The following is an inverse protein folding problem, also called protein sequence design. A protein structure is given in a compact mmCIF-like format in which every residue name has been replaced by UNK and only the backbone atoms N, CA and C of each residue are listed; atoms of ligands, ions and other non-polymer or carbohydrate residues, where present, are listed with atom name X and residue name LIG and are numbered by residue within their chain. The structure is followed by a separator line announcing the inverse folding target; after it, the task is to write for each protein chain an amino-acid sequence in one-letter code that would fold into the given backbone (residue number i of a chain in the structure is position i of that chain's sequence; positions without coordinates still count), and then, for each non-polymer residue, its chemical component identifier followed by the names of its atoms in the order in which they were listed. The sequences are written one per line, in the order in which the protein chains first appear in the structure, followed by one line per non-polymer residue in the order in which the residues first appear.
data_IF_032267336858
#
_entry.id   IF_032267336858
#
_cell.length_a   1.000
_cell.length_b   1.000
_cell.length_c   1.000
_cell.angle_alpha   90.00
_cell.angle_beta   90.00
_cell.angle_gamma   90.00
#
_symmetry.space_group_name_H-M   'P 1'
#
loop_
_entity.id
_entity.type
_entity.pdbx_description
1 polymer ?
#
# COMPACT_ATOMS: atom_id res chain seq x y z
N UNK A 1 1.80 -12.00 0.61
CA UNK A 1 1.61 -10.43 -0.53
C UNK A 1 1.01 -9.46 0.40
N UNK A 2 1.44 -8.07 -0.65
CA UNK A 2 0.99 -6.78 0.22
C UNK A 2 -0.08 -6.42 -0.36
N UNK A 3 -0.81 -5.60 -0.16
CA UNK A 3 -1.59 -4.59 -1.07
C UNK A 3 -1.31 -3.35 -1.09
N UNK A 4 -1.31 -2.86 -2.58
CA UNK A 4 -1.07 -1.65 -2.58
C UNK A 4 -2.20 -0.35 -3.56
N UNK A 5 -2.74 0.66 -3.08
CA UNK A 5 -3.35 1.63 -4.07
C UNK A 5 -2.70 2.48 -5.02
N UNK A 6 -3.08 2.74 -6.01
CA UNK A 6 -2.51 3.48 -7.03
C UNK A 6 -3.85 4.09 -7.38
N UNK A 7 -3.23 5.65 -7.03
CA UNK A 7 -4.01 6.75 -7.45
C UNK A 7 -3.63 7.40 -8.63
N UNK A 8 -4.35 7.16 -9.67
CA UNK A 8 -4.12 7.82 -10.93
C UNK A 8 -4.77 8.76 -11.35
N UNK A 9 -4.33 10.04 -12.28
CA UNK A 9 -4.73 11.11 -12.74
C UNK A 9 -3.58 11.38 -14.13
N UNK A 10 -4.55 11.60 -14.81
CA UNK A 10 -4.09 11.63 -16.58
C UNK A 10 -3.30 12.54 -16.91
N UNK A 11 -2.25 12.43 -17.41
CA UNK A 11 -1.23 13.67 -18.06
C UNK A 11 -2.41 14.24 -19.07
N UNK A 12 -1.72 15.70 -19.51
CA UNK A 12 -2.74 16.14 -20.79
C UNK A 12 -2.37 15.07 -21.97
N UNK A 13 -1.65 14.24 -22.05
CA UNK A 13 -1.46 13.95 -23.97
C UNK A 13 -2.51 12.12 -23.17
N UNK A 14 -2.55 12.11 -21.77
CA UNK A 14 -3.32 10.86 -21.61
C UNK A 14 -4.93 11.14 -21.60
N UNK A 15 -4.98 12.35 -21.56
CA UNK A 15 -7.18 12.68 -21.40
C UNK A 15 -6.89 12.88 -23.29
N UNK A 16 -6.29 13.28 -23.87
CA UNK A 16 -6.41 13.62 -25.48
C UNK A 16 -6.47 11.80 -26.00
N UNK A 17 -5.92 10.60 -25.90
CA UNK A 17 -5.52 9.53 -25.51
C UNK A 17 -7.13 9.07 -25.40
N UNK A 18 -7.74 8.81 -24.26
CA UNK A 18 -8.62 8.94 -23.31
C UNK A 18 -10.18 9.40 -24.27
N UNK A 19 -9.74 10.33 -24.90
CA UNK A 19 -11.25 10.81 -25.63
C UNK A 19 -11.32 9.90 -26.79
N UNK A 20 -10.52 9.37 -27.80
CA UNK A 20 -10.25 8.56 -29.00
C UNK A 20 -10.06 6.65 -28.88
N UNK A 21 -9.68 6.52 -27.38
CA UNK A 21 -9.19 5.37 -26.90
C UNK A 21 -9.88 5.39 -25.60
N UNK A 22 -11.45 5.05 -25.25
CA UNK A 22 -11.12 5.21 -23.28
C UNK A 22 -11.45 4.07 -23.14
N UNK A 23 -10.88 3.04 -23.46
CA UNK A 23 -10.67 1.37 -22.97
C UNK A 23 -8.77 1.61 -22.51
N UNK A 24 -7.96 2.37 -22.83
CA UNK A 24 -7.05 2.57 -22.53
C UNK A 24 -6.12 2.12 -21.60
N UNK A 25 -6.65 2.91 -20.26
CA UNK A 25 -6.58 2.34 -19.04
C UNK A 25 -6.61 1.20 -18.74
N UNK A 26 -7.60 0.29 -18.60
CA UNK A 26 -8.07 -1.11 -18.48
C UNK A 26 -7.27 -1.92 -19.35
N UNK A 27 -7.17 -1.36 -20.63
CA UNK A 27 -6.10 -1.91 -21.31
C UNK A 27 -4.58 -2.19 -20.83
N UNK A 28 -4.22 -1.16 -20.57
CA UNK A 28 -2.73 -0.63 -19.91
C UNK A 28 -2.79 -1.70 -18.84
N UNK A 29 -3.43 -1.77 -17.82
CA UNK A 29 -3.32 -2.89 -16.62
C UNK A 29 -3.39 -4.27 -17.23
N UNK A 30 -3.98 -4.76 -17.85
CA UNK A 30 -4.44 -6.07 -18.20
C UNK A 30 -2.95 -6.17 -19.35
N UNK A 31 -2.49 -5.79 -20.04
CA UNK A 31 -1.15 -6.21 -20.65
C UNK A 31 0.38 -5.77 -19.79
N UNK A 32 0.16 -5.13 -18.58
CA UNK A 32 1.37 -5.31 -17.77
C UNK A 32 1.44 -6.80 -17.32
N UNK A 33 2.29 -7.21 -17.75
CA UNK A 33 2.64 -8.91 -16.77
C UNK A 33 4.06 -8.20 -15.95
N UNK A 34 3.60 -8.17 -14.84
CA UNK A 34 4.64 -8.61 -13.79
C UNK A 34 4.27 -9.55 -12.88
N UNK A 35 5.41 -10.36 -12.83
CA UNK A 35 5.24 -12.39 -11.81
C UNK A 35 4.74 -11.51 -10.45
N UNK A 36 3.95 -12.27 -9.86
CA UNK A 36 3.04 -12.53 -8.72
C UNK A 36 2.26 -10.60 -8.73
N UNK A 37 2.50 -10.40 -9.50
CA UNK A 37 1.23 -9.33 -9.43
C UNK A 37 -0.17 -9.28 -10.05
N UNK A 38 -1.35 -9.08 -9.31
CA UNK A 38 -2.30 -8.85 -10.17
C UNK A 38 -3.16 -7.52 -9.63
N UNK A 39 -3.79 -6.79 -10.10
CA UNK A 39 -4.87 -6.15 -10.53
C UNK A 39 -6.19 -6.49 -9.36
N UNK A 40 -6.76 -6.20 -8.35
CA UNK A 40 -7.55 -6.43 -7.92
C UNK A 40 -9.34 -6.09 -7.86
N UNK A 41 -8.92 -4.59 -8.58
CA UNK A 41 -9.95 -3.81 -9.40
C UNK A 41 -9.60 -2.25 -9.93
N UNK A 42 -9.76 -1.93 -10.36
CA UNK A 42 -9.88 -0.52 -11.39
C UNK A 42 -11.50 0.37 -11.39
N UNK A 43 -11.47 1.42 -10.71
CA UNK A 43 -12.16 2.15 -10.72
C UNK A 43 -11.67 3.79 -11.67
N UNK A 44 -13.28 4.00 -12.20
CA UNK A 44 -13.14 5.56 -12.00
C UNK A 44 -13.63 6.23 -11.29
N UNK A 45 -13.00 7.46 -10.60
CA UNK A 45 -13.94 7.81 -9.28
C UNK A 45 -13.74 9.28 -9.66
N UNK A 46 -14.83 9.99 -8.64
CA UNK A 46 -14.74 11.28 -8.61
C UNK A 46 -14.18 12.25 -7.63
N UNK A 47 -12.97 12.96 -7.94
CA UNK A 47 -12.61 13.58 -6.97
C UNK A 47 -10.72 14.03 -7.64
N UNK A 48 -10.14 14.23 -6.48
CA UNK A 48 -8.69 14.46 -7.30
C UNK A 48 -8.13 14.03 -8.16
N UNK A 49 -8.24 12.19 -8.21
CA UNK A 49 -8.00 11.34 -9.80
C UNK A 49 -9.17 11.14 -9.94
N UNK A 50 -8.37 10.15 -11.12
CA UNK A 50 -9.22 10.19 -12.56
C UNK A 50 -9.57 8.47 -11.96
N UNK A 51 -8.61 7.92 -11.45
CA UNK A 51 -8.67 6.40 -11.04
C UNK A 51 -7.97 6.11 -9.96
N UNK A 52 -8.80 5.07 -9.45
CA UNK A 52 -7.65 4.33 -8.37
C UNK A 52 -7.58 2.72 -8.96
N UNK A 53 -6.61 2.27 -9.15
CA UNK A 53 -6.15 1.09 -8.83
C UNK A 53 -5.92 0.32 -7.79
N UNK A 54 -6.37 -1.30 -7.43
CA UNK A 54 -5.90 -1.81 -6.35
C UNK A 54 -5.37 -3.08 -6.56
N UNK A 55 -3.82 -3.35 -6.33
CA UNK A 55 -2.91 -4.04 -6.81
C UNK A 55 -2.53 -4.53 -5.41
N UNK A 56 -2.24 -6.26 -5.55
CA UNK A 56 -1.50 -6.70 -4.92
C UNK A 56 0.10 -7.48 -5.52
N UNK A 57 0.77 -7.32 -4.88
CA UNK A 57 2.54 -7.34 -5.43
C UNK A 57 3.17 -8.69 -3.76
N UNK A 58 4.41 -8.89 -4.87
CA UNK A 58 4.74 -9.98 -3.35
C UNK A 58 6.16 -8.24 -2.62
N UNK A 59 6.43 -7.56 -3.01
CA UNK A 59 7.30 -6.79 -2.19
C UNK A 59 7.08 -5.23 -3.05
N UNK A 60 7.61 -4.11 -2.95
CA UNK A 60 7.41 -2.65 -3.02
C UNK A 60 7.98 -2.98 -4.86
N UNK A 61 9.69 -3.37 -5.07
CA UNK A 61 9.50 -2.97 -6.14
C UNK A 61 8.75 -3.82 -7.22
N UNK A 62 8.08 -4.70 -7.02
CA UNK A 62 7.30 -5.19 -7.76
C UNK A 62 6.56 -4.20 -8.19
N UNK A 63 5.59 -3.45 -7.30
CA UNK A 63 4.63 -2.76 -7.21
C UNK A 63 5.41 -1.69 -8.24
N UNK A 64 6.05 -1.16 -7.67
CA UNK A 64 6.57 0.54 -8.06
C UNK A 64 7.37 -0.16 -9.95
N UNK A 65 7.85 -0.81 -9.93
CA UNK A 65 7.26 -1.40 -11.25
C UNK A 65 6.29 -1.80 -12.22
N UNK A 66 5.20 -2.19 -11.63
CA UNK A 66 3.91 -2.05 -12.03
C UNK A 66 3.59 -0.54 -12.17
N UNK A 67 3.32 0.35 -11.29
CA UNK A 67 3.76 1.80 -11.48
C UNK A 67 3.96 2.76 -12.17
N UNK A 68 5.31 2.08 -12.17
CA UNK A 68 6.15 3.19 -13.63
C UNK A 68 5.63 2.41 -15.17
N UNK A 69 5.40 0.87 -15.16
CA UNK A 69 4.52 0.99 -16.52
C UNK A 69 3.68 1.30 -16.67
N UNK A 70 2.55 1.17 -15.42
CA UNK A 70 1.50 1.51 -16.24
C UNK A 70 1.39 3.16 -16.39
N UNK A 71 2.31 4.33 -15.80
CA UNK A 71 1.95 5.48 -16.15
C UNK A 71 2.53 5.56 -17.55
N UNK A 72 3.84 4.84 -17.56
CA UNK A 72 3.47 5.64 -19.43
C UNK A 72 3.19 4.88 -20.17
N UNK A 73 2.52 3.46 -20.18
CA UNK A 73 1.30 2.82 -21.26
C UNK A 73 0.09 3.90 -21.29
N UNK A 74 -0.28 3.93 -19.89
CA UNK A 74 -2.04 4.76 -19.82
C UNK A 74 -1.57 6.40 -20.26
N UNK A 75 -0.23 7.07 -20.16
CA UNK A 75 -0.36 8.47 -19.63
C UNK A 75 -1.20 9.05 -18.40
N UNK A 76 -0.58 8.29 -17.36
CA UNK A 76 -0.98 9.04 -15.99
C UNK A 76 -0.28 9.32 -15.19
N UNK A 77 -0.27 10.37 -13.58
CA UNK A 77 0.63 10.38 -12.72
C UNK A 77 0.19 9.61 -11.80
N UNK A 78 1.07 8.68 -11.18
CA UNK A 78 0.34 8.29 -9.76
C UNK A 78 1.16 8.02 -9.17
N UNK A 79 0.22 8.36 -8.07
CA UNK A 79 0.85 7.96 -6.53
C UNK A 79 0.58 6.66 -5.83
N UNK A 80 1.56 5.52 -5.41
CA UNK A 80 1.25 4.32 -4.62
C UNK A 80 1.70 4.47 -3.57
N UNK A 81 0.39 3.66 -2.74
CA UNK A 81 0.50 3.80 -1.22
C UNK A 81 0.62 1.99 -1.14
N UNK A 82 1.62 1.26 -0.36
CA UNK A 82 1.21 0.61 0.88
C UNK A 82 0.15 0.02 1.28
N UNK A 83 -0.90 -0.70 1.22
CA UNK A 83 -1.93 -0.81 2.30
C UNK A 83 -1.82 -1.69 3.01
N UNK A 84 -1.72 -1.75 4.59
CA UNK A 84 -1.95 -2.33 5.67
C UNK A 84 -3.63 -2.73 5.45
N UNK A 85 -3.77 -4.05 5.13
CA UNK A 85 -5.58 -4.55 6.14
C UNK A 85 -5.72 -3.92 7.37
N UNK A 86 -6.75 -3.34 7.77
CA UNK A 86 -7.38 -2.71 9.13
C UNK A 86 -7.03 -3.96 10.04
N UNK A 87 -7.83 -5.13 9.51
CA UNK A 87 -7.23 -6.31 10.38
C UNK A 87 -6.45 -6.46 10.84
N UNK A 88 -5.47 -6.84 9.76
CA UNK A 88 -3.67 -7.07 10.22
C UNK A 88 -3.46 -5.87 11.18
N UNK A 89 -3.65 -4.55 10.75
CA UNK A 89 -3.31 -3.67 12.07
C UNK A 89 -3.81 -3.86 13.67
N UNK A 90 -5.06 -4.42 13.70
CA UNK A 90 -5.67 -3.94 15.14
C UNK A 90 -4.40 -5.25 15.58
N UNK A 91 -4.68 -6.67 14.66
CA UNK A 91 -3.50 -7.57 15.31
C UNK A 91 -2.09 -7.47 15.88
N UNK A 92 -1.94 -6.51 15.08
CA UNK A 92 -0.46 -5.85 15.04
C UNK A 92 -0.93 -4.91 16.78
N UNK A 93 -1.71 -4.33 16.93
CA UNK A 93 -1.88 -3.66 17.99
C UNK A 93 -2.28 -3.63 19.30
N UNK A 94 -2.98 -4.95 19.00
CA UNK A 94 -3.67 -6.22 20.25
C UNK A 94 -1.97 -6.92 21.03
N UNK A 95 -0.84 -7.21 19.79
CA UNK A 95 -0.18 -7.82 20.24
C UNK A 95 0.77 -6.59 21.38
N UNK A 96 0.90 -6.05 20.82
CA UNK A 96 1.52 -4.00 21.39
C UNK A 96 1.12 -4.32 22.79
N UNK A 97 -0.22 -4.25 22.73
CA UNK A 97 -1.25 -3.78 24.43
C UNK A 97 -0.91 -4.90 25.36
N UNK A 98 -0.90 -6.27 24.91
CA UNK A 98 -0.28 -7.18 25.70
C UNK A 98 0.83 -7.23 26.86
N UNK A 99 1.90 -6.66 25.68
CA UNK A 99 3.09 -6.86 26.22
C UNK A 99 3.38 -5.70 27.55
N UNK A 100 2.69 -4.56 27.16
CA UNK A 100 2.39 -3.27 28.26
C UNK A 100 2.10 -3.37 29.47
N UNK A 101 0.49 -4.08 29.37
CA UNK A 101 0.30 -5.13 30.39
C UNK A 101 0.38 -5.92 31.75
N UNK A 102 2.26 -6.59 31.23
CA UNK A 102 2.53 -7.16 32.07
C UNK A 102 3.04 -6.63 32.91
N UNK A 103 2.88 -7.07 34.20
CA UNK A 103 4.02 -6.40 35.64
C UNK A 103 5.40 -6.05 35.10
N UNK A 104 5.52 -5.06 35.59
CA UNK A 104 7.11 -5.23 35.33
C UNK A 104 7.45 -5.68 36.61
N UNK A 105 8.53 -6.85 35.74
CA UNK A 105 9.38 -7.92 37.05
C UNK A 105 9.56 -7.25 38.03
N UNK A 106 9.45 -7.55 39.02
CA UNK A 106 9.70 -7.03 40.41
C UNK A 106 11.07 -7.31 40.65
N UNK A 107 12.09 -6.12 40.39
CA UNK A 107 13.25 -6.51 40.65
C UNK A 107 13.57 -6.68 42.59
N UNK A 108 14.26 -8.20 43.16
CA UNK A 108 13.96 -8.36 44.15
C UNK A 108 15.30 -7.87 44.82
N UNK A 109 16.09 -7.57 44.05
CA UNK A 109 17.53 -7.26 44.66
C UNK A 109 17.93 -6.17 44.70
N UNK A 110 17.25 -4.86 45.41
CA UNK A 110 17.36 -3.77 45.61
C UNK A 110 16.97 -3.43 46.93
N UNK A 111 16.62 -4.31 47.63
CA UNK A 111 16.07 -3.75 49.35
C UNK A 111 17.12 -4.11 50.52
N UNK A 112 18.29 -4.69 49.87
CA UNK A 112 18.55 -5.25 51.48
C UNK A 112 20.19 -4.56 51.72
N UNK A 113 20.81 -3.89 51.26
CA UNK A 113 22.12 -3.09 51.28
C UNK A 113 21.89 -1.34 52.05
N UNK A 114 21.08 -1.18 52.45
CA UNK A 114 20.64 0.00 53.23
C UNK A 114 20.78 -0.07 54.58
N UNK A 115 21.41 -1.35 55.58
CA UNK A 115 21.91 -0.89 56.99
C UNK A 115 22.86 -1.09 57.79
N UNK A 116 23.88 -1.41 56.59
CA UNK A 116 24.81 -1.46 57.64
C UNK A 116 25.84 -0.28 57.94
N UNK A 117 25.11 0.28 59.43
CA UNK A 117 26.35 1.16 60.35
C UNK A 117 25.82 1.11 61.36
#
# INVERSE_FOLDING_TARGET
MANYILLLTFTPEGRERMVKDPDSVQRAVEIIDIPDTETLGLYAVLGMYDFVNILTAPDNESAARFSMELGVVAGVHITTMAAIPVARLEDSLNQEQTWREQPRPENPDLDDNINGH
#
